data_IF_973161933364
#
_entry.id   IF_973161933364
#
_cell.length_a   1.000
_cell.length_b   1.000
_cell.length_c   1.000
_cell.angle_alpha   90.00
_cell.angle_beta   90.00
_cell.angle_gamma   90.00
#
_symmetry.space_group_name_H-M   'P 1'
#
loop_
_entity.id
_entity.type
_entity.pdbx_description
1 polymer ?
#
# COMPACT_ATOMS: atom_id res chain seq x y z
N UNK A 1 18.24 4.35 11.01
CA UNK A 1 18.46 4.09 9.58
C UNK A 1 18.21 2.60 8.85
N UNK A 2 17.20 2.21 8.34
CA UNK A 2 17.44 0.45 7.71
C UNK A 2 18.73 -0.02 7.10
N UNK A 3 19.21 -1.00 7.65
CA UNK A 3 20.00 -2.18 7.24
C UNK A 3 19.72 -3.06 5.86
N UNK A 4 18.70 -2.74 5.14
CA UNK A 4 17.92 -2.94 4.10
C UNK A 4 17.45 -1.90 3.22
N UNK A 5 17.79 -1.91 1.50
CA UNK A 5 17.66 -1.23 0.61
C UNK A 5 15.80 -1.40 0.42
N UNK A 6 15.52 -0.10 0.59
CA UNK A 6 14.20 0.44 0.31
C UNK A 6 13.97 1.09 -0.94
N UNK A 7 13.06 0.29 -2.03
CA UNK A 7 13.33 0.71 -3.42
C UNK A 7 11.55 1.33 -3.61
N UNK A 8 11.29 2.07 -4.02
CA UNK A 8 10.11 3.11 -4.24
C UNK A 8 10.00 2.81 -6.02
N UNK A 9 8.23 2.36 -6.17
CA UNK A 9 7.82 2.43 -7.06
C UNK A 9 6.87 3.06 -7.61
N UNK A 10 6.35 3.37 -8.67
CA UNK A 10 5.02 3.95 -8.73
C UNK A 10 3.88 3.57 -9.76
N UNK A 11 2.69 3.44 -10.00
CA UNK A 11 1.74 2.86 -10.53
C UNK A 11 0.56 3.73 -10.48
N UNK A 12 -0.15 2.97 -11.78
CA UNK A 12 -1.74 3.68 -11.59
C UNK A 12 -2.59 3.68 -10.74
N UNK A 13 -3.49 3.64 -9.42
CA UNK A 13 -4.58 3.37 -9.10
C UNK A 13 -4.89 2.10 -9.03
N UNK A 14 -5.20 1.40 -10.39
CA UNK A 14 -5.69 0.00 -10.61
C UNK A 14 -4.85 -1.19 -10.21
N UNK A 15 -3.15 -0.65 -10.58
CA UNK A 15 -2.29 -1.47 -10.11
C UNK A 15 -2.12 -1.61 -8.78
N UNK A 16 -2.28 -0.23 -7.91
CA UNK A 16 -2.18 -0.42 -6.50
C UNK A 16 -3.25 -1.18 -5.82
N UNK A 17 -3.89 -1.15 -6.25
CA UNK A 17 -4.98 -1.51 -6.02
C UNK A 17 -5.09 -3.63 -6.12
N UNK A 18 -4.45 -3.77 -7.22
CA UNK A 18 -4.39 -5.52 -7.44
C UNK A 18 -3.41 -5.69 -6.11
N UNK A 19 -2.22 -4.70 -6.33
CA UNK A 19 -1.04 -4.97 -5.03
C UNK A 19 -1.54 -5.20 -3.94
N UNK A 20 -2.41 -4.53 -3.46
CA UNK A 20 -3.11 -4.53 -2.11
C UNK A 20 -4.14 -5.83 -1.86
N UNK A 21 -4.35 -6.07 -3.19
CA UNK A 21 -5.62 -7.20 -2.91
C UNK A 21 -4.65 -8.43 -2.86
N UNK A 22 -3.48 -8.69 -3.70
CA UNK A 22 -2.43 -9.58 -3.48
C UNK A 22 -1.42 -9.77 -1.98
N UNK A 23 -1.49 -8.57 -1.61
CA UNK A 23 -0.79 -8.55 -0.18
C UNK A 23 -1.84 -9.09 0.54
N UNK A 24 -2.91 -8.72 0.70
CA UNK A 24 -4.11 -9.09 1.56
C UNK A 24 -4.26 -10.93 1.63
N UNK A 25 -4.39 -11.16 0.29
CA UNK A 25 -4.33 -12.39 -0.28
C UNK A 25 -3.51 -13.57 0.46
N UNK A 26 -2.17 -12.91 0.51
CA UNK A 26 -0.73 -13.27 0.84
C UNK A 26 -0.65 -13.27 2.57
N UNK A 27 -1.53 -12.78 2.77
CA UNK A 27 -1.44 -12.61 4.85
C UNK A 27 -0.30 -12.11 5.11
N UNK A 28 0.59 -11.37 4.24
CA UNK A 28 1.85 -10.39 4.82
C UNK A 28 0.98 -8.88 5.45
N UNK A 29 1.86 -8.61 6.22
CA UNK A 29 1.67 -7.26 7.03
C UNK A 29 2.00 -6.22 5.76
N UNK A 30 1.18 -5.27 5.66
CA UNK A 30 1.66 -4.49 5.06
C UNK A 30 1.25 -2.79 5.08
N UNK A 31 1.71 -1.48 5.36
CA UNK A 31 1.33 -0.23 4.98
C UNK A 31 0.37 -0.07 4.08
N UNK A 32 -0.63 0.69 4.23
CA UNK A 32 -1.30 2.09 3.08
C UNK A 32 -1.67 2.77 3.48
N UNK A 33 -1.33 4.07 2.56
CA UNK A 33 -2.02 5.92 2.90
C UNK A 33 -3.47 5.35 1.57
N UNK A 34 -4.62 5.94 2.23
CA UNK A 34 -5.35 5.92 1.44
C UNK A 34 -5.93 7.73 1.01
N UNK A 35 -6.39 8.17 -0.32
CA UNK A 35 -6.56 9.71 -0.36
C UNK A 35 -7.27 10.17 0.78
N UNK A 36 -8.19 9.62 1.57
CA UNK A 36 -8.57 10.67 2.53
C UNK A 36 -7.66 11.11 3.92
N UNK A 37 -6.59 10.49 3.60
CA UNK A 37 -5.42 10.61 4.94
C UNK A 37 -4.98 12.00 4.73
N UNK A 38 -4.97 12.82 3.50
CA UNK A 38 -4.35 14.10 3.56
C UNK A 38 -5.65 14.95 4.27
N UNK A 39 -6.55 14.76 3.96
CA UNK A 39 -7.58 16.04 5.02
C UNK A 39 -7.60 15.39 6.41
N UNK A 40 -6.80 14.89 6.86
CA UNK A 40 -6.84 14.57 8.12
C UNK A 40 -5.35 14.77 8.81
N UNK A 41 -5.11 15.27 9.99
CA UNK A 41 -4.25 15.53 11.01
C UNK A 41 -3.53 15.01 11.91
N UNK A 42 -4.13 14.01 12.33
CA UNK A 42 -4.22 13.14 13.56
C UNK A 42 -4.35 11.89 13.13
N UNK A 43 -3.97 10.56 14.18
CA UNK A 43 -3.66 9.50 13.91
C UNK A 43 -5.31 8.59 13.90
N UNK A 44 -6.14 9.30 15.33
CA UNK A 44 -7.31 8.84 14.88
C UNK A 44 -8.30 8.87 14.01
N UNK A 45 -8.02 10.32 13.75
CA UNK A 45 -9.15 10.77 12.29
C UNK A 45 -8.50 9.75 10.77
N UNK A 46 -7.21 9.36 11.16
CA UNK A 46 -6.84 8.72 9.96
C UNK A 46 -7.21 7.25 9.79
N UNK A 47 -6.82 6.56 11.20
CA UNK A 47 -7.92 5.02 11.17
C UNK A 47 -9.29 5.39 11.19
N UNK A 48 -9.75 6.72 11.32
CA UNK A 48 -11.53 6.35 11.43
C UNK A 48 -11.76 6.43 9.98
N UNK A 49 -11.28 7.43 9.17
CA UNK A 49 -11.14 7.47 7.96
C UNK A 49 -11.19 6.12 7.11
N UNK A 50 -10.15 5.48 7.10
CA UNK A 50 -9.98 4.40 6.64
C UNK A 50 -11.26 3.22 6.85
N UNK A 51 -11.34 3.24 8.48
CA UNK A 51 -12.76 2.06 8.81
C UNK A 51 -13.66 2.52 8.37
N UNK A 52 -14.07 3.81 7.87
CA UNK A 52 -15.50 4.02 7.45
C UNK A 52 -15.53 3.66 6.30
N UNK A 53 -14.40 3.08 5.35
CA UNK A 53 -14.24 2.48 3.45
C UNK A 53 -14.42 1.07 3.91
N UNK A 54 -15.31 0.28 3.11
CA UNK A 54 -14.73 -1.28 3.13
C UNK A 54 -13.76 -0.96 2.01
N UNK A 55 -12.92 -2.46 2.55
CA UNK A 55 -11.51 -2.98 2.12
C UNK A 55 -11.22 -2.54 0.52
N UNK A 56 -12.30 -2.38 -0.42
CA UNK A 56 -12.65 -2.78 -1.84
C UNK A 56 -12.84 -1.60 -2.49
N UNK A 57 -12.93 -0.90 -1.81
CA UNK A 57 -13.48 1.11 -1.94
C UNK A 57 -12.27 1.74 -1.72
N UNK A 58 -10.97 0.54 -1.20
CA UNK A 58 -10.19 2.22 -0.50
C UNK A 58 -9.72 2.66 -1.71
N UNK A 59 -9.17 4.04 -1.79
CA UNK A 59 -8.65 4.54 -2.72
C UNK A 59 -7.40 5.41 -2.33
N UNK A 60 -6.10 4.25 -2.59
CA UNK A 60 -5.03 3.91 -2.18
C UNK A 60 -4.12 5.07 -2.84
N UNK A 61 -3.48 5.72 -2.04
CA UNK A 61 -2.40 6.61 -2.27
C UNK A 61 -1.25 5.95 -2.80
N UNK A 62 -1.13 5.24 -1.47
CA UNK A 62 0.14 4.54 -1.86
C UNK A 62 -0.12 3.11 -0.71
N UNK A 63 1.01 2.57 -1.35
CA UNK A 63 1.13 0.74 0.21
C UNK A 63 2.65 0.80 0.20
N UNK A 64 3.40 -0.16 1.17
CA UNK A 64 4.31 -0.34 1.54
C UNK A 64 4.21 -1.69 2.21
N UNK A 65 5.37 -2.91 1.84
CA UNK A 65 5.17 -4.33 2.30
C UNK A 65 6.65 -4.53 2.14
N UNK A 66 7.29 -5.39 3.40
CA UNK A 66 8.04 -5.90 3.63
C UNK A 66 7.96 -7.37 3.84
N UNK A 67 8.79 -8.59 3.30
CA UNK A 67 8.66 -10.06 3.36
C UNK A 67 9.95 -10.61 2.45
N UNK A 68 9.22 -11.62 1.94
CA UNK A 68 10.46 -12.44 1.22
C UNK A 68 10.22 -11.72 -0.26
N UNK A 69 11.55 -12.00 -0.91
CA UNK A 69 11.49 -11.11 -1.86
C UNK A 69 10.77 -11.80 -3.38
N UNK A 70 10.41 -13.19 -3.49
CA UNK A 70 9.58 -13.48 -4.37
C UNK A 70 8.01 -13.25 -4.19
N UNK A 71 7.50 -12.93 -2.70
CA UNK A 71 6.41 -12.15 -2.49
C UNK A 71 6.01 -10.71 -2.76
N UNK A 72 7.08 -9.40 -2.28
CA UNK A 72 6.97 -8.58 -2.69
C UNK A 72 7.05 -8.40 -4.00
N UNK A 73 7.91 -9.30 -5.09
CA UNK A 73 7.85 -8.71 -6.80
C UNK A 73 6.73 -8.82 -7.49
N UNK A 74 6.02 -10.39 -6.49
CA UNK A 74 4.65 -10.78 -6.79
C UNK A 74 3.75 -9.89 -6.86
N UNK A 75 3.52 -9.18 -5.72
CA UNK A 75 2.56 -8.11 -4.78
C UNK A 75 2.85 -7.08 -5.62
N UNK A 76 3.93 -6.25 -6.06
CA UNK A 76 4.62 -4.91 -7.22
C UNK A 76 4.35 -5.69 -8.70
N UNK A 77 3.81 -6.49 -9.11
CA UNK A 77 3.77 -7.08 -10.47
C UNK A 77 2.74 -5.63 -11.19
N UNK A 78 3.67 -5.12 -11.99
CA UNK A 78 3.39 -4.27 -12.96
C UNK A 78 3.77 -2.68 -12.50
N UNK A 79 4.15 -2.44 -11.12
CA UNK A 79 4.68 -1.25 -10.77
C UNK A 79 5.74 -0.77 -11.05
N UNK A 80 6.17 0.38 -11.64
CA UNK A 80 7.65 0.33 -12.33
C UNK A 80 8.74 1.14 -11.03
N UNK A 81 9.43 0.88 -11.32
CA UNK A 81 11.04 1.79 -10.29
C UNK A 81 10.65 3.04 -10.45
N UNK A 82 10.72 3.85 -9.30
CA UNK A 82 10.45 5.21 -9.94
C UNK A 82 11.93 5.88 -9.82
N UNK A 83 11.86 6.34 -11.33
CA UNK A 83 12.96 7.06 -11.41
C UNK A 83 12.70 7.80 -12.90
#
# INVERSE_FOLDING_TARGET
MFRQPVLVFASTAETLAQAHSRALSRGLRFSIFTDELFQTGDDIGNRAAVRAVPTEKLALAGLAVHGPKNAVDKILKGAQLHG
#
